data_IF_044030464593
#
_entry.id   IF_044030464593
#
_cell.length_a   1.000
_cell.length_b   1.000
_cell.length_c   1.000
_cell.angle_alpha   90.00
_cell.angle_beta   90.00
_cell.angle_gamma   90.00
#
_symmetry.space_group_name_H-M   'P 1'
#
loop_
_entity.id
_entity.type
_entity.pdbx_description
1 polymer ?
#
# COMPACT_ATOMS: atom_id res chain seq x y z
N UNK A 1 14.78 -7.96 5.39
CA UNK A 1 14.59 -8.96 4.61
C UNK A 1 16.58 -9.34 4.85
N UNK A 2 16.66 -10.42 4.02
CA UNK A 2 18.00 -11.13 3.75
C UNK A 2 18.28 -10.94 2.64
N UNK A 3 17.88 -10.53 1.43
CA UNK A 3 18.38 -10.49 0.13
C UNK A 3 17.13 -9.87 -0.74
N UNK A 4 17.44 -9.74 -1.76
CA UNK A 4 15.92 -9.83 -2.98
C UNK A 4 15.51 -10.57 -3.13
N UNK A 5 14.71 -10.63 -3.39
CA UNK A 5 13.22 -11.14 -4.47
C UNK A 5 12.81 -10.72 -5.26
N UNK A 6 12.36 -12.08 -6.26
CA UNK A 6 12.09 -11.65 -7.53
C UNK A 6 10.33 -12.32 -7.79
N UNK A 7 9.80 -11.60 -7.84
CA UNK A 7 8.75 -12.42 -8.17
C UNK A 7 7.93 -13.04 -9.82
N UNK A 8 9.27 -13.08 -10.77
CA UNK A 8 8.48 -13.30 -12.02
C UNK A 8 8.45 -14.30 -12.02
N UNK A 9 6.68 -14.57 -12.85
CA UNK A 9 6.50 -15.53 -13.19
C UNK A 9 5.56 -16.86 -11.85
N UNK A 10 5.71 -15.85 -10.41
CA UNK A 10 4.94 -16.57 -9.23
C UNK A 10 3.57 -15.83 -8.75
N UNK A 11 3.00 -16.44 -8.91
CA UNK A 11 1.64 -16.35 -8.39
C UNK A 11 1.21 -15.64 -7.34
N UNK A 12 1.36 -14.88 -6.91
CA UNK A 12 0.77 -14.01 -4.95
C UNK A 12 -0.01 -13.24 -4.94
N UNK A 13 -0.81 -13.78 -4.12
CA UNK A 13 -1.96 -12.98 -3.79
C UNK A 13 -1.59 -11.64 -3.07
N UNK A 14 -2.29 -10.84 -2.12
CA UNK A 14 -2.19 -9.74 -1.50
C UNK A 14 -2.13 -10.45 -0.08
N UNK A 15 -0.55 -10.13 0.23
CA UNK A 15 -0.68 -10.46 1.68
C UNK A 15 -1.43 -9.99 3.02
N UNK A 16 -2.14 -11.15 3.44
CA UNK A 16 -2.74 -9.93 4.73
C UNK A 16 -3.01 -11.32 5.68
N UNK A 17 -2.92 -11.39 6.96
CA UNK A 17 -2.93 -12.04 7.82
C UNK A 17 -3.98 -12.04 9.28
N UNK A 18 -5.01 -11.19 8.99
CA UNK A 18 -6.31 -11.32 9.60
C UNK A 18 -7.23 -11.89 8.99
N UNK A 19 -7.62 -12.12 10.09
CA UNK A 19 -8.79 -13.89 10.15
C UNK A 19 -10.46 -12.94 10.26
N UNK A 20 -10.06 -11.63 9.93
CA UNK A 20 -12.00 -11.06 9.70
C UNK A 20 -11.92 -10.91 7.97
N UNK A 21 -13.09 -10.13 7.93
CA UNK A 21 -13.91 -9.68 6.31
C UNK A 21 -12.70 -8.69 5.75
N UNK A 22 -12.36 -7.75 6.87
CA UNK A 22 -11.70 -6.56 5.81
C UNK A 22 -9.77 -7.29 5.90
N UNK A 23 -9.60 -8.08 5.28
CA UNK A 23 -8.60 -9.00 4.84
C UNK A 23 -7.06 -7.92 4.62
N UNK A 24 -6.35 -7.95 6.27
CA UNK A 24 -5.79 -7.20 6.54
C UNK A 24 -4.14 -7.46 7.28
N UNK A 25 -3.09 -7.26 6.52
CA UNK A 25 -2.17 -7.21 7.23
C UNK A 25 -1.86 -6.57 8.37
N UNK A 26 -1.57 -7.22 9.33
CA UNK A 26 -1.36 -6.76 10.76
C UNK A 26 0.33 -6.88 11.12
N UNK A 27 1.43 -6.26 11.20
CA UNK A 27 2.49 -6.58 11.79
C UNK A 27 3.88 -5.63 11.06
N UNK A 28 4.97 -6.15 11.53
CA UNK A 28 6.11 -5.12 11.27
C UNK A 28 7.16 -5.96 10.12
N UNK A 29 7.27 -4.88 9.00
CA UNK A 29 8.22 -5.56 7.91
C UNK A 29 9.01 -4.46 8.07
N UNK A 30 10.77 -4.84 8.08
CA UNK A 30 11.70 -4.49 8.14
C UNK A 30 12.06 -4.83 5.98
N UNK A 31 12.46 -4.38 5.37
CA UNK A 31 13.17 -4.39 4.16
C UNK A 31 14.38 -5.05 4.20
N UNK A 32 14.84 -3.65 5.27
CA UNK A 32 16.62 -3.86 5.27
C UNK A 32 17.11 -3.25 3.94
N UNK A 33 16.79 -2.36 3.61
CA UNK A 33 16.69 -1.79 1.87
C UNK A 33 16.86 -3.02 1.06
N UNK A 34 16.46 -3.96 0.94
CA UNK A 34 16.36 -4.88 0.15
C UNK A 34 15.18 -4.88 -0.91
N UNK A 35 15.10 -5.08 -1.95
CA UNK A 35 13.62 -4.55 -3.12
C UNK A 35 13.21 -6.02 -3.36
N UNK A 36 12.21 -6.08 -3.69
CA UNK A 36 10.99 -6.97 -4.15
C UNK A 36 10.79 -6.53 -5.33
N UNK A 37 10.56 -7.53 -6.67
CA UNK A 37 10.80 -7.17 -7.78
C UNK A 37 9.70 -7.74 -8.46
N UNK A 38 9.22 -7.08 -10.05
CA UNK A 38 8.16 -8.23 -10.72
C UNK A 38 7.20 -8.75 -10.50
N UNK A 39 6.18 -8.34 -9.20
CA UNK A 39 5.21 -8.63 -8.96
C UNK A 39 3.69 -7.78 -9.84
N UNK A 40 3.40 -8.49 -10.27
CA UNK A 40 1.78 -8.71 -11.06
C UNK A 40 0.53 -9.15 -10.39
N UNK A 41 -0.07 -8.04 -10.22
CA UNK A 41 -1.61 -8.52 -10.03
C UNK A 41 -2.44 -7.53 -10.91
N UNK A 42 -3.46 -8.89 -11.38
CA UNK A 42 -4.74 -8.30 -12.01
C UNK A 42 -5.91 -9.12 -11.78
N UNK A 43 -6.90 -7.76 -10.71
CA UNK A 43 -7.97 -8.39 -10.26
C UNK A 43 -8.84 -7.22 -10.35
N UNK A 44 -9.78 -6.82 -11.75
CA UNK A 44 -10.48 -5.76 -12.45
C UNK A 44 -11.71 -5.14 -11.39
N UNK A 45 -12.09 -6.27 -10.37
CA UNK A 45 -13.06 -5.95 -9.37
C UNK A 45 -12.90 -6.22 -8.57
N UNK A 46 -11.80 -6.34 -8.02
CA UNK A 46 -10.87 -6.56 -6.42
C UNK A 46 -10.92 -4.72 -6.25
N UNK A 47 -10.89 -4.84 -4.81
CA UNK A 47 -10.68 -3.37 -3.34
C UNK A 47 -9.59 -3.95 -2.76
N UNK A 48 -8.86 -2.91 -1.98
CA UNK A 48 -7.74 -2.74 -0.97
C UNK A 48 -6.28 -3.66 -1.96
N UNK A 49 -6.21 -3.29 -2.88
CA UNK A 49 -5.18 -4.01 -3.45
C UNK A 49 -3.27 -3.37 -3.30
N UNK A 50 -3.07 -3.85 -2.89
CA UNK A 50 -1.38 -4.13 -2.39
C UNK A 50 -0.57 -5.08 -2.24
N UNK A 51 0.82 -4.98 -2.19
CA UNK A 51 1.44 -5.92 -1.60
C UNK A 51 1.19 -6.53 -0.45
N UNK A 52 0.45 -5.80 0.84
CA UNK A 52 -0.12 -6.33 1.84
C UNK A 52 -1.15 -5.88 2.20
N UNK A 53 -2.08 -5.87 0.87
CA UNK A 53 -3.78 -5.41 0.98
C UNK A 53 -3.72 -4.26 1.36
N UNK A 54 -4.55 -4.22 2.73
CA UNK A 54 -5.20 -3.14 3.23
C UNK A 54 -4.07 -3.53 4.68
N UNK A 55 -3.48 -2.35 5.15
CA UNK A 55 -2.76 -2.63 6.31
C UNK A 55 -3.39 -1.57 7.83
N UNK A 56 -3.09 -2.47 8.73
CA UNK A 56 -3.48 -2.24 9.97
C UNK A 56 -2.75 -2.60 11.30
N UNK A 57 -2.25 -1.78 12.30
CA UNK A 57 -1.66 -1.18 13.19
C UNK A 57 -0.27 -1.94 12.78
N UNK A 58 0.17 -1.58 11.60
CA UNK A 58 1.61 -1.98 10.73
C UNK A 58 2.85 -0.87 10.97
N UNK A 59 3.85 -1.42 10.80
CA UNK A 59 5.05 -0.76 10.66
C UNK A 59 5.92 -1.45 9.09
N UNK A 60 5.77 -0.78 8.15
CA UNK A 60 6.84 -1.33 7.35
C UNK A 60 7.84 -0.25 6.93
N UNK A 61 9.13 -0.50 6.63
CA UNK A 61 10.05 0.33 6.65
C UNK A 61 10.97 -0.29 5.44
N UNK A 62 11.98 0.27 4.99
CA UNK A 62 13.29 0.30 4.54
C UNK A 62 12.83 -0.59 2.83
N UNK A 63 12.29 -0.79 2.26
CA UNK A 63 12.00 -1.75 1.30
C UNK A 63 11.61 -0.63 -0.17
N UNK A 64 12.04 -1.29 -0.88
CA UNK A 64 12.02 -1.22 -2.66
C UNK A 64 10.79 -1.82 -3.03
N UNK A 65 9.79 -1.57 -3.98
CA UNK A 65 9.29 -2.12 -4.89
C UNK A 65 9.43 -1.92 -6.23
N UNK A 66 9.87 -2.83 -6.82
CA UNK A 66 10.58 -2.69 -8.40
C UNK A 66 9.43 -3.37 -9.45
N UNK A 67 9.23 -2.50 -10.48
CA UNK A 67 8.74 -3.06 -11.45
C UNK A 67 7.21 -3.74 -11.14
N UNK A 68 6.61 -3.14 -10.55
CA UNK A 68 5.45 -3.91 -9.64
C UNK A 68 4.42 -3.33 -11.41
N UNK A 69 3.21 -4.56 -11.29
CA UNK A 69 2.29 -3.45 -12.09
C UNK A 69 0.69 -4.32 -11.53
N UNK A 70 0.21 -3.31 -10.93
CA UNK A 70 -0.96 -3.64 -10.01
C UNK A 70 -2.26 -3.40 -10.60
N UNK A 71 -3.53 -4.01 -11.06
CA UNK A 71 -4.75 -3.53 -11.76
C UNK A 71 -5.45 -4.21 -10.42
N UNK A 72 -6.54 -3.33 -10.32
CA UNK A 72 -7.70 -3.16 -9.14
C UNK A 72 -9.00 -2.44 -9.64
N UNK A 73 -10.01 -2.64 -8.91
CA UNK A 73 -11.31 -1.64 -8.82
C UNK A 73 -10.40 -0.48 -7.89
N UNK A 74 -11.12 -0.42 -6.77
CA UNK A 74 -11.24 0.81 -5.54
C UNK A 74 -9.52 0.47 -4.51
N UNK A 75 -9.40 1.45 -4.01
CA UNK A 75 -7.90 1.70 -2.96
C UNK A 75 -6.78 0.80 -3.69
N UNK A 76 -6.28 1.29 -4.51
CA UNK A 76 -5.26 0.56 -5.15
C UNK A 76 -4.06 1.42 -5.10
N UNK A 77 -2.72 0.14 -4.57
CA UNK A 77 -1.73 1.41 -4.50
C UNK A 77 -0.26 -0.34 -4.58
N UNK A 78 1.37 -0.26 -4.92
CA UNK A 78 1.61 -1.10 -4.93
C UNK A 78 2.17 -1.80 -3.51
N UNK A 79 2.08 -1.01 -2.69
CA UNK A 79 2.64 -1.13 -1.14
C UNK A 79 1.49 -1.62 -0.31
N UNK A 80 -0.01 -1.10 -0.14
CA UNK A 80 -0.87 -1.31 -0.09
C UNK A 80 -2.48 -0.50 -0.61
N UNK A 81 -3.52 -1.54 -0.66
CA UNK A 81 -4.53 -0.27 -1.08
C UNK A 81 -5.41 0.67 0.22
N UNK A 82 -4.93 0.21 1.16
CA UNK A 82 -5.50 0.95 2.67
C UNK A 82 -4.78 0.91 3.50
N UNK A 83 -4.04 2.38 4.03
CA UNK A 83 -3.10 2.79 5.36
C UNK A 83 -4.24 3.03 6.37
N UNK A 84 -5.26 3.02 6.51
CA UNK A 84 -6.25 4.00 7.48
C UNK A 84 -6.91 2.91 8.60
N UNK A 85 -7.06 3.53 9.76
CA UNK A 85 -7.33 2.42 10.86
C UNK A 85 -8.48 2.99 10.75
N UNK A 86 -9.71 2.29 10.96
CA UNK A 86 -11.17 2.84 11.47
C UNK A 86 -11.19 2.52 12.17
N UNK A 87 -10.92 3.31 13.35
CA UNK A 87 -10.91 2.50 14.92
C UNK A 87 -12.22 3.02 15.23
N UNK A 88 -13.77 2.06 15.53
CA UNK A 88 -14.49 2.33 16.03
C UNK A 88 -14.47 2.39 17.34
N UNK A 89 -13.56 2.22 17.90
CA UNK A 89 -13.50 2.38 19.67
C UNK A 89 -13.32 3.95 20.16
N UNK A 90 -13.22 4.83 19.61
CA UNK A 90 -12.81 6.03 19.70
C UNK A 90 -14.14 7.27 19.46
N UNK A 91 -14.99 6.86 19.17
CA UNK A 91 -16.41 7.36 19.24
C UNK A 91 -16.94 8.34 18.47
N UNK A 92 -15.83 9.45 17.99
CA UNK A 92 -15.75 10.53 17.78
C UNK A 92 -15.49 11.03 16.23
N UNK A 93 -14.88 10.03 15.44
CA UNK A 93 -14.72 9.98 13.94
C UNK A 93 -13.05 10.75 14.07
N UNK A 94 -12.20 10.22 14.96
CA UNK A 94 -10.72 10.10 14.84
C UNK A 94 -10.18 9.07 13.64
N UNK A 95 -9.25 9.77 13.18
CA UNK A 95 -7.97 8.04 12.92
C UNK A 95 -7.41 8.23 14.04
N UNK A 96 -6.91 6.73 13.97
CA UNK A 96 -5.98 6.41 14.72
C UNK A 96 -4.91 6.47 13.47
N UNK A 97 -3.57 6.53 14.03
CA UNK A 97 -2.23 6.77 13.27
C UNK A 97 -1.64 6.02 13.46
N UNK A 98 -1.77 4.44 13.85
CA UNK A 98 -1.29 3.26 14.21
C UNK A 98 -0.26 2.85 13.22
N UNK A 99 -0.15 2.85 12.12
CA UNK A 99 0.20 2.69 10.90
C UNK A 99 1.36 3.46 10.80
N UNK A 100 2.57 3.30 10.82
CA UNK A 100 4.13 3.98 10.29
C UNK A 100 4.77 2.94 8.65
N UNK A 101 4.77 4.12 8.21
CA UNK A 101 5.01 3.38 6.97
C UNK A 101 6.49 4.70 6.40
N UNK A 102 7.84 3.91 5.94
CA UNK A 102 9.33 4.75 6.41
C UNK A 102 10.02 4.37 5.15
N UNK A 103 10.67 5.33 4.45
CA UNK A 103 11.93 5.08 3.83
C UNK A 103 11.42 3.83 2.45
N UNK A 104 10.45 4.20 1.95
CA UNK A 104 9.67 2.98 0.62
C UNK A 104 10.05 3.69 -0.35
N UNK A 105 10.86 2.93 -1.14
CA UNK A 105 10.66 3.14 -2.92
C UNK A 105 9.95 2.37 -3.91
N UNK A 106 9.68 2.83 -4.50
CA UNK A 106 8.32 2.23 -5.59
C UNK A 106 8.71 2.74 -7.29
N UNK A 107 8.28 1.70 -8.36
CA UNK A 107 8.09 1.56 -9.48
C UNK A 107 7.34 0.88 -10.37
N UNK A 108 6.59 1.63 -11.53
CA UNK A 108 5.73 0.33 -12.38
C UNK A 108 4.38 1.00 -12.79
N UNK A 109 3.29 0.71 -12.37
CA UNK A 109 2.20 0.66 -13.07
C UNK A 109 0.90 0.26 -12.19
N UNK A 110 0.00 1.21 -12.05
CA UNK A 110 -1.11 1.02 -11.06
C UNK A 110 -1.85 1.75 -11.61
N UNK A 111 -3.76 0.73 -12.14
CA UNK A 111 -4.64 1.21 -12.66
C UNK A 111 -5.47 0.50 -11.80
N UNK A 112 -6.60 1.87 -11.70
CA UNK A 112 -7.71 1.55 -11.05
C UNK A 112 -8.84 2.38 -11.25
N UNK A 113 -9.90 2.34 -10.21
CA UNK A 113 -10.90 3.35 -10.45
C UNK A 113 -11.12 4.35 -9.62
N UNK A 114 -11.19 4.61 -8.06
CA UNK A 114 -11.00 5.22 -6.93
C UNK A 114 -10.25 4.98 -6.19
N UNK A 115 -9.43 6.09 -5.83
CA UNK A 115 -8.43 6.38 -4.90
C UNK A 115 -7.28 5.39 -5.64
N UNK A 116 -6.51 6.03 -6.27
CA UNK A 116 -5.52 4.90 -6.92
C UNK A 116 -4.25 5.63 -6.92
N UNK A 117 -3.36 5.27 -5.79
CA UNK A 117 -2.08 5.71 -5.37
C UNK A 117 -0.97 5.00 -5.85
N UNK A 118 0.18 5.62 -6.36
CA UNK A 118 1.35 5.30 -6.54
C UNK A 118 1.69 4.06 -5.58
N UNK A 119 1.85 4.52 -4.53
CA UNK A 119 2.12 3.56 -3.20
C UNK A 119 0.95 3.19 -2.22
N UNK A 120 0.28 4.11 -2.53
CA UNK A 120 -1.12 3.74 -1.42
C UNK A 120 -2.53 4.55 -1.76
N UNK A 121 -3.50 3.65 -2.00
CA UNK A 121 -4.62 3.78 -2.91
C UNK A 121 -5.41 5.18 -1.71
N UNK A 122 -5.38 5.22 -0.17
CA UNK A 122 -6.26 5.57 0.74
C UNK A 122 -5.22 5.30 2.34
N UNK A 123 -4.46 6.33 2.32
CA UNK A 123 -3.56 6.69 3.24
C UNK A 123 -3.97 7.39 4.55
N UNK A 124 -4.20 6.56 6.03
CA UNK A 124 -4.37 7.44 6.88
C UNK A 124 -3.12 7.03 8.18
N UNK A 125 -1.97 7.22 7.58
CA UNK A 125 -1.08 6.77 8.90
C UNK A 125 0.69 7.90 8.71
N UNK A 126 1.30 7.43 9.43
CA UNK A 126 2.45 8.23 9.57
C UNK A 126 3.10 7.80 8.40
N UNK A 127 3.51 8.55 7.39
CA UNK A 127 4.57 8.10 6.07
C UNK A 127 5.63 9.10 5.85
N UNK A 128 6.72 8.48 5.93
CA UNK A 128 7.90 9.30 5.93
C UNK A 128 8.34 8.66 4.67
N UNK A 129 10.00 9.51 4.15
CA UNK A 129 10.57 9.32 3.20
C UNK A 129 10.28 8.05 1.98
N UNK A 130 9.25 8.62 1.48
CA UNK A 130 9.03 8.43 -0.19
C UNK A 130 9.15 8.55 -1.17
N UNK A 131 10.13 7.34 -1.99
CA UNK A 131 9.94 7.92 -3.25
C UNK A 131 9.58 6.81 -4.24
N UNK A 132 8.59 7.48 -5.45
CA UNK A 132 7.35 7.15 -6.47
C UNK A 132 7.88 7.70 -7.73
N UNK A 133 8.27 6.72 -8.44
CA UNK A 133 9.08 6.74 -9.98
C UNK A 133 6.91 5.80 -10.79
N UNK A 134 6.26 6.13 -10.49
CA UNK A 134 5.02 5.08 -10.82
C UNK A 134 4.49 6.10 -12.04
N UNK A 135 3.65 5.03 -12.82
CA UNK A 135 2.33 5.58 -13.98
C UNK A 135 1.39 5.29 -13.09
N UNK A 136 0.34 6.13 -13.01
CA UNK A 136 -1.09 5.91 -12.27
C UNK A 136 -2.18 5.80 -13.32
N UNK A 137 -2.80 5.07 -12.86
CA UNK A 137 -4.64 5.47 -14.21
C UNK A 137 -6.08 5.48 -13.37
N UNK A 138 -6.69 6.23 -13.21
CA UNK A 138 -7.60 6.12 -12.48
C UNK A 138 -8.70 6.95 -13.02
N UNK A 139 -10.20 7.17 -12.52
CA UNK A 139 -10.84 8.12 -12.34
C UNK A 139 -11.21 9.20 -11.39
N UNK A 140 -10.89 8.70 -10.62
CA UNK A 140 -11.42 9.27 -8.97
C UNK A 140 -10.51 9.24 -8.29
N UNK A 141 -9.70 10.66 -7.45
CA UNK A 141 -8.67 10.62 -6.28
C UNK A 141 -7.34 9.44 -6.60
N UNK A 142 -7.10 9.87 -7.91
CA UNK A 142 -5.52 9.57 -8.60
C UNK A 142 -4.56 10.45 -7.89
N UNK A 143 -3.14 10.16 -7.18
CA UNK A 143 -1.97 10.60 -7.30
C UNK A 143 -0.97 9.81 -7.23
N UNK A 144 0.07 10.48 -7.87
CA UNK A 144 1.53 9.85 -8.09
C UNK A 144 1.79 8.79 -7.12
N UNK A 145 1.50 9.56 -5.34
CA UNK A 145 2.16 8.84 -4.07
C UNK A 145 0.71 8.03 -3.65
N UNK A 146 -0.56 8.76 -3.41
CA UNK A 146 -1.64 8.86 -2.39
C UNK A 146 -2.83 9.11 -3.53
N UNK A 147 -3.93 7.50 -3.73
CA UNK A 147 -4.86 8.63 -3.93
C UNK A 147 -5.53 9.35 -3.46
N UNK A 148 -5.79 9.14 -1.76
CA UNK A 148 -6.64 10.20 -0.89
C UNK A 148 -5.31 9.84 0.29
N UNK A 149 -4.98 11.23 0.76
CA UNK A 149 -4.30 10.93 2.69
C UNK A 149 -5.19 11.82 2.67
N UNK A 150 -5.51 11.30 4.35
CA UNK A 150 -6.09 12.39 5.75
C UNK A 150 -4.74 12.61 6.09
N UNK A 151 -4.46 13.71 6.70
CA UNK A 151 -3.46 14.74 7.67
C UNK A 151 -3.46 13.59 9.00
N UNK A 152 -2.60 12.91 8.29
CA UNK A 152 -1.26 12.73 9.50
C UNK A 152 0.04 13.38 9.87
N UNK A 153 -0.01 13.96 10.89
CA UNK A 153 1.51 14.85 10.67
C UNK A 153 2.60 14.15 10.45
N UNK A 154 2.92 13.61 9.17
CA UNK A 154 4.21 13.14 8.51
C UNK A 154 4.47 14.40 7.36
N UNK A 155 5.80 14.66 7.09
CA UNK A 155 6.42 15.29 5.83
C UNK A 155 6.78 14.32 4.53
N UNK A 156 6.65 14.47 3.43
CA UNK A 156 7.01 13.95 2.29
C UNK A 156 8.24 14.48 2.18
#
# INVERSE_FOLDING_TARGET
>A
MGENIDLQGVTLAPLHNSNGSSKEFQGKFDGDNFVISNWTYNNISGDGIGLFGNINLSSIKNLGLINFDVTGHDYIGMLAGGASVRNSDFGDGYFSWSNTIDGIFVTGTVTGNYRVGGVIGHAGAIINNIMAFTNVSGKTQVGGIFGRKYDGGGTM
#
